data_IF_242880810093
#
_entry.id   IF_242880810093
#
_cell.length_a   1.000
_cell.length_b   1.000
_cell.length_c   1.000
_cell.angle_alpha   90.00
_cell.angle_beta   90.00
_cell.angle_gamma   90.00
#
_symmetry.space_group_name_H-M   'P 1'
#
loop_
_entity.id
_entity.type
_entity.pdbx_description
1 polymer ?
#
# COMPACT_ATOMS: atom_id res chain seq x y z
N UNK A 1 10.45 -7.85 -15.68
CA UNK A 1 10.21 -7.19 -14.56
C UNK A 1 10.23 -5.65 -14.33
N UNK A 2 9.92 -4.87 -13.21
CA UNK A 2 9.55 -3.66 -13.57
C UNK A 2 7.75 -3.50 -13.10
N UNK A 3 7.30 -2.71 -12.61
CA UNK A 3 5.69 -2.26 -12.44
C UNK A 3 5.76 -0.85 -12.00
N UNK A 4 6.61 -0.45 -10.96
CA UNK A 4 6.46 1.36 -11.05
C UNK A 4 6.93 1.81 -12.28
N UNK A 5 6.16 2.64 -13.17
CA UNK A 5 6.76 3.46 -14.16
C UNK A 5 6.18 4.42 -14.16
N UNK A 6 6.72 5.62 -15.19
CA UNK A 6 6.01 6.55 -16.03
C UNK A 6 7.02 7.00 -17.06
N UNK A 7 6.18 7.45 -18.19
CA UNK A 7 6.62 7.66 -19.44
C UNK A 7 6.26 8.51 -19.99
N UNK A 8 6.66 8.44 -21.42
CA UNK A 8 5.89 9.28 -22.81
C UNK A 8 5.06 8.45 -23.52
N UNK A 9 4.14 8.90 -23.88
CA UNK A 9 3.64 8.28 -24.96
C UNK A 9 4.54 8.34 -26.44
N UNK A 10 5.01 7.36 -26.86
CA UNK A 10 5.77 7.42 -28.20
C UNK A 10 4.82 6.83 -29.39
N UNK A 11 4.27 6.11 -29.33
CA UNK A 11 3.08 5.21 -30.29
C UNK A 11 2.11 5.14 -29.44
N UNK A 12 0.93 5.03 -30.65
CA UNK A 12 -0.52 4.51 -30.31
C UNK A 12 -1.04 3.86 -31.79
N UNK A 13 -1.93 2.88 -30.98
CA UNK A 13 -2.80 2.71 -31.99
C UNK A 13 -4.40 3.05 -31.53
N UNK A 14 -5.03 2.60 -32.63
CA UNK A 14 -6.46 3.42 -32.81
C UNK A 14 -7.27 3.29 -31.87
N UNK A 15 -7.01 2.21 -30.74
CA UNK A 15 -8.02 2.19 -29.54
C UNK A 15 -7.69 3.25 -28.55
N UNK A 16 -6.53 3.59 -28.82
CA UNK A 16 -5.96 4.49 -27.33
C UNK A 16 -6.29 6.15 -27.49
N UNK A 17 -6.37 6.42 -29.08
CA UNK A 17 -6.88 7.34 -29.54
C UNK A 17 -7.78 8.63 -28.71
N UNK A 18 -8.65 7.93 -28.24
CA UNK A 18 -9.73 8.90 -27.80
C UNK A 18 -9.10 9.14 -25.56
N UNK A 19 -8.42 8.52 -25.53
CA UNK A 19 -7.60 8.32 -24.28
C UNK A 19 -6.88 9.28 -24.30
N UNK A 20 -5.44 9.45 -25.19
CA UNK A 20 -4.17 9.42 -25.36
C UNK A 20 -3.96 10.28 -26.66
N UNK A 21 -2.95 11.26 -26.14
CA UNK A 21 -1.86 11.80 -27.79
C UNK A 21 -0.75 11.12 -27.87
N UNK A 22 0.07 11.34 -28.69
CA UNK A 22 1.07 11.28 -28.15
C UNK A 22 2.33 12.69 -28.17
N UNK A 23 2.93 12.25 -26.67
CA UNK A 23 3.72 12.86 -26.05
C UNK A 23 3.20 13.46 -24.64
N UNK A 24 1.99 12.41 -24.76
CA UNK A 24 1.41 12.70 -23.13
C UNK A 24 2.34 12.08 -21.92
N UNK A 25 2.57 12.64 -21.56
CA UNK A 25 3.42 12.17 -20.02
C UNK A 25 2.34 11.09 -18.90
N UNK A 26 3.04 9.79 -18.80
CA UNK A 26 1.43 9.00 -18.21
C UNK A 26 2.68 8.10 -17.15
N UNK A 27 1.53 7.95 -16.37
CA UNK A 27 2.26 6.29 -15.11
C UNK A 27 1.16 5.54 -15.45
N UNK A 28 1.37 4.75 -14.73
CA UNK A 28 0.82 3.00 -15.12
C UNK A 28 0.38 3.19 -13.59
N UNK A 29 -1.16 2.05 -13.51
CA UNK A 29 -1.37 1.28 -12.81
C UNK A 29 -0.87 0.18 -12.11
N UNK A 30 -0.04 -0.34 -13.19
CA UNK A 30 0.90 -1.98 -13.51
C UNK A 30 -0.33 -2.86 -13.82
N UNK A 31 -1.49 -2.99 -14.21
CA UNK A 31 -2.12 -3.65 -14.63
C UNK A 31 -1.73 -4.01 -16.15
N UNK A 32 -1.68 -5.28 -16.48
CA UNK A 32 -1.74 -5.28 -17.97
C UNK A 32 -3.25 -6.18 -18.83
N UNK A 33 -3.80 -6.80 -17.82
CA UNK A 33 -5.29 -7.74 -18.81
C UNK A 33 -6.12 -7.67 -17.07
N UNK A 34 -7.50 -7.61 -17.83
CA UNK A 34 -8.48 -7.80 -16.73
C UNK A 34 -9.24 -8.31 -17.50
N UNK A 35 -10.44 -9.49 -17.21
CA UNK A 35 -11.88 -9.77 -18.17
C UNK A 35 -12.79 -9.23 -18.34
N UNK A 36 -12.76 -7.74 -17.65
CA UNK A 36 -13.63 -7.00 -18.24
C UNK A 36 -15.88 -7.64 -17.86
N UNK A 37 -15.74 -8.67 -16.97
CA UNK A 37 -17.03 -9.31 -16.93
C UNK A 37 -17.69 -10.25 -15.56
N UNK A 38 -16.00 -10.07 -15.11
CA UNK A 38 -16.43 -10.88 -13.69
C UNK A 38 -16.75 -9.83 -12.73
N UNK A 39 -17.48 -10.35 -11.42
CA UNK A 39 -17.76 -9.51 -10.34
C UNK A 39 -17.54 -8.49 -9.69
N UNK A 40 -16.01 -8.90 -9.81
CA UNK A 40 -15.03 -7.88 -9.66
C UNK A 40 -14.73 -6.75 -10.61
N UNK A 41 -14.81 -6.93 -11.58
CA UNK A 41 -14.49 -5.78 -12.99
C UNK A 41 -16.06 -5.19 -13.28
N UNK A 42 -17.16 -5.46 -12.73
CA UNK A 42 -18.18 -4.90 -13.18
C UNK A 42 -18.49 -4.01 -11.58
N UNK A 43 -17.93 -4.32 -10.75
CA UNK A 43 -17.52 -3.09 -9.86
C UNK A 43 -16.91 -1.92 -9.70
N UNK A 44 -15.96 -2.10 -10.87
CA UNK A 44 -14.79 -1.27 -11.08
C UNK A 44 -13.50 -1.70 -9.81
N UNK A 45 -13.49 -2.81 -9.55
CA UNK A 45 -12.16 -4.08 -8.24
C UNK A 45 -11.46 -4.43 -9.57
N UNK A 46 -11.16 -3.85 -10.11
CA UNK A 46 -10.11 -4.88 -11.00
C UNK A 46 -9.14 -5.57 -10.35
N UNK A 47 -8.48 -5.18 -9.41
CA UNK A 47 -7.36 -5.59 -9.26
C UNK A 47 -7.65 -6.56 -8.28
N UNK A 48 -8.90 -7.18 -7.99
CA UNK A 48 -9.74 -8.15 -7.67
C UNK A 48 -10.07 -9.44 -8.68
N UNK A 49 -9.79 -8.50 -10.03
CA UNK A 49 -10.21 -9.82 -11.15
C UNK A 49 -8.96 -10.67 -11.11
N UNK A 50 -10.22 -12.58 -11.34
CA UNK A 50 -9.60 -13.56 -10.91
C UNK A 50 -8.48 -14.00 -12.57
N UNK A 51 -9.09 -13.24 -13.60
CA UNK A 51 -8.03 -13.43 -14.83
C UNK A 51 -6.96 -11.76 -14.89
N UNK A 52 -6.75 -11.33 -13.68
CA UNK A 52 -5.52 -10.09 -13.61
C UNK A 52 -4.20 -10.57 -13.95
N UNK A 53 -3.63 -9.99 -14.99
CA UNK A 53 -2.39 -9.67 -15.36
C UNK A 53 -1.55 -8.59 -14.71
N UNK A 54 -0.18 -8.89 -14.30
CA UNK A 54 0.57 -7.35 -13.67
C UNK A 54 1.73 -7.40 -14.37
N UNK A 55 1.83 -6.00 -14.89
CA UNK A 55 2.68 -6.00 -15.94
C UNK A 55 4.31 -6.30 -14.82
N UNK A 56 5.26 -6.77 -15.50
CA UNK A 56 6.38 -7.04 -14.56
C UNK A 56 6.58 -8.17 -13.59
N UNK A 57 5.58 -9.07 -13.71
CA UNK A 57 4.98 -10.29 -12.95
C UNK A 57 4.57 -11.50 -13.85
N UNK A 58 3.44 -10.70 -14.84
CA UNK A 58 2.28 -12.12 -15.31
C UNK A 58 2.97 -11.30 -16.81
N UNK A 59 2.97 -10.15 -17.25
CA UNK A 59 3.82 -9.62 -18.64
C UNK A 59 5.09 -9.02 -18.31
N UNK A 60 5.62 -8.87 -19.93
CA UNK A 60 7.47 -7.97 -19.78
C UNK A 60 6.88 -6.83 -18.70
N UNK A 61 7.59 -5.92 -18.23
CA UNK A 61 7.44 -5.05 -17.01
C UNK A 61 8.43 -4.15 -17.78
N UNK A 62 8.76 -3.34 -16.94
CA UNK A 62 9.15 -1.49 -17.53
C UNK A 62 10.65 -1.43 -17.53
N UNK A 63 11.52 -2.42 -17.05
CA UNK A 63 13.07 -2.45 -16.94
C UNK A 63 13.18 -2.64 -18.67
N UNK A 64 13.10 -1.24 -19.16
CA UNK A 64 13.20 -1.57 -20.81
C UNK A 64 13.02 0.26 -21.28
N UNK A 65 13.35 0.33 -22.29
CA UNK A 65 13.22 2.10 -23.23
C UNK A 65 11.65 1.73 -23.52
N UNK A 66 11.35 1.05 -23.80
CA UNK A 66 9.69 0.54 -24.02
C UNK A 66 8.91 0.01 -23.64
N UNK A 67 7.50 0.95 -23.29
CA UNK A 67 6.70 -0.62 -22.47
C UNK A 67 5.79 -0.57 -23.29
N UNK A 68 4.62 -1.57 -23.69
CA UNK A 68 3.62 -1.71 -24.52
C UNK A 68 1.95 -1.87 -23.19
N UNK A 69 0.95 -0.83 -23.48
CA UNK A 69 -0.12 -1.00 -22.46
C UNK A 69 -1.12 -1.35 -23.77
N UNK A 70 -1.88 -2.54 -23.50
CA UNK A 70 -2.65 -2.80 -24.04
C UNK A 70 -3.76 -1.93 -24.68
N UNK A 71 -4.58 -1.51 -26.01
CA UNK A 71 -5.76 -0.98 -26.05
C UNK A 71 -6.89 -1.40 -25.70
N UNK A 72 -6.65 -2.63 -25.33
CA UNK A 72 -8.17 -3.90 -24.98
C UNK A 72 -8.58 -3.50 -23.65
N UNK A 73 -7.23 -3.65 -22.96
CA UNK A 73 -7.20 -3.19 -21.20
C UNK A 73 -7.76 -1.22 -20.96
N UNK A 74 -7.32 -0.78 -21.84
CA UNK A 74 -8.15 0.57 -21.94
C UNK A 74 -9.23 0.84 -22.72
N UNK A 75 -9.66 -0.01 -23.40
CA UNK A 75 -11.02 -0.32 -23.50
C UNK A 75 -11.87 -0.53 -22.23
N UNK A 76 -11.49 -1.23 -21.19
CA UNK A 76 -12.20 -1.60 -19.83
C UNK A 76 -12.07 -1.07 -18.86
N UNK A 77 -10.53 -0.67 -18.57
CA UNK A 77 -10.18 0.10 -17.20
C UNK A 77 -9.24 1.48 -18.49
N UNK A 78 -9.81 2.30 -18.23
CA UNK A 78 -9.21 3.59 -19.26
C UNK A 78 -8.29 4.09 -17.75
N UNK A 79 -8.18 3.96 -16.29
CA UNK A 79 -7.87 4.49 -15.28
C UNK A 79 -6.44 3.67 -15.24
N UNK A 80 -6.07 2.31 -15.89
CA UNK A 80 -5.22 1.48 -15.80
C UNK A 80 -3.52 2.54 -16.38
N UNK A 81 -3.90 3.21 -16.97
CA UNK A 81 -2.98 4.53 -17.75
C UNK A 81 -3.41 5.66 -17.48
N UNK A 82 -2.48 6.95 -16.15
CA UNK A 82 -3.10 8.17 -16.17
C UNK A 82 -1.97 9.36 -16.54
N UNK A 83 -3.16 10.17 -17.26
CA UNK A 83 -2.26 11.42 -17.65
C UNK A 83 -1.30 11.95 -16.09
N UNK A 84 -0.14 12.38 -16.48
CA UNK A 84 0.75 12.56 -15.47
C UNK A 84 0.71 14.30 -15.56
N UNK A 85 0.19 15.17 -14.29
CA UNK A 85 0.25 16.78 -14.63
C UNK A 85 1.72 17.30 -14.39
N UNK A 86 1.55 18.45 -14.93
CA UNK A 86 2.78 18.58 -15.48
C UNK A 86 3.88 19.45 -14.11
N UNK A 87 2.98 19.51 -12.58
CA UNK A 87 3.92 19.87 -11.42
C UNK A 87 4.24 18.63 -10.78
N UNK A 88 3.91 17.66 -11.35
CA UNK A 88 4.78 16.08 -11.38
C UNK A 88 6.00 15.96 -11.42
N UNK A 89 7.43 16.53 -11.22
CA UNK A 89 8.36 15.87 -12.22
C UNK A 89 8.55 14.52 -12.23
N UNK A 90 8.77 13.95 -13.59
CA UNK A 90 8.91 12.64 -14.13
C UNK A 90 9.38 11.48 -13.22
N UNK A 91 10.23 11.97 -13.00
CA UNK A 91 11.55 11.23 -11.42
C UNK A 91 11.12 10.73 -10.50
N UNK A 92 10.07 11.45 -9.84
CA UNK A 92 9.35 11.13 -8.89
C UNK A 92 7.22 10.41 -9.41
N UNK A 93 7.34 10.45 -10.46
CA UNK A 93 6.02 9.66 -11.10
C UNK A 93 5.91 8.16 -10.81
N UNK A 94 6.98 7.46 -11.14
CA UNK A 94 7.16 6.26 -10.62
C UNK A 94 6.31 5.81 -8.86
N UNK A 95 6.89 6.83 -8.39
CA UNK A 95 6.29 6.53 -6.59
C UNK A 95 4.90 6.75 -6.43
N UNK A 96 3.96 7.23 -7.79
CA UNK A 96 2.60 7.16 -7.39
C UNK A 96 1.86 5.97 -7.09
N UNK A 97 2.74 4.45 -8.18
CA UNK A 97 2.40 3.25 -7.83
C UNK A 97 2.08 2.55 -5.97
N UNK A 98 3.63 2.53 -5.24
CA UNK A 98 3.17 1.92 -4.05
C UNK A 98 2.85 3.40 -3.14
N UNK A 99 2.48 4.59 -3.74
CA UNK A 99 1.88 6.11 -2.52
C UNK A 99 0.27 5.59 -2.34
N UNK A 100 -0.45 5.02 -3.74
CA UNK A 100 -1.64 5.03 -4.06
C UNK A 100 -1.52 3.64 -3.44
N UNK A 101 -1.32 2.36 -3.45
CA UNK A 101 -1.64 1.47 -2.36
C UNK A 101 -1.16 1.60 -1.19
N UNK A 102 -0.22 2.24 -0.62
CA UNK A 102 -0.43 2.55 1.13
C UNK A 102 -1.74 3.84 0.93
N UNK A 103 -2.15 4.56 0.35
CA UNK A 103 -3.82 5.49 0.21
C UNK A 103 -4.88 4.42 0.92
N UNK A 104 -4.59 3.18 -0.40
CA UNK A 104 -6.16 2.52 -0.33
C UNK A 104 -5.92 1.59 0.89
N UNK A 105 -4.71 1.27 1.85
CA UNK A 105 -4.53 0.59 3.09
C UNK A 105 -4.36 1.47 4.09
N UNK A 106 -4.02 2.70 3.96
CA UNK A 106 -4.54 3.46 5.45
C UNK A 106 -5.68 4.11 5.59
N UNK A 107 -6.05 4.65 4.38
CA UNK A 107 -7.61 5.19 4.08
C UNK A 107 -8.75 4.74 4.01
N UNK A 108 -8.21 3.77 2.95
CA UNK A 108 -9.88 3.07 2.43
C UNK A 108 -10.17 1.58 3.42
N UNK A 109 -8.82 0.86 3.41
CA UNK A 109 -9.34 -0.13 4.22
C UNK A 109 -9.14 -0.51 5.61
N UNK A 110 -8.22 0.59 5.66
CA UNK A 110 -7.11 0.65 7.24
C UNK A 110 -8.52 2.03 7.92
N UNK A 111 -9.16 2.57 7.47
CA UNK A 111 -10.66 3.74 7.87
C UNK A 111 -9.60 4.69 9.01
N UNK A 112 -8.67 4.86 8.59
CA UNK A 112 -8.03 5.59 10.30
C UNK A 112 -8.51 7.10 10.06
N UNK A 113 -8.83 7.84 11.23
CA UNK A 113 -9.69 9.10 11.63
C UNK A 113 -8.54 9.90 12.00
N UNK A 114 -8.93 11.15 11.59
CA UNK A 114 -8.17 12.37 12.35
C UNK A 114 -8.31 12.19 13.83
N UNK A 115 -6.77 11.91 14.33
CA UNK A 115 -6.90 12.10 15.57
C UNK A 115 -6.67 10.79 16.18
N UNK A 116 -6.94 9.51 15.08
CA UNK A 116 -6.87 8.08 16.01
C UNK A 116 -5.11 8.03 15.95
N UNK A 117 -4.37 6.72 16.46
CA UNK A 117 -3.30 6.89 16.53
C UNK A 117 -2.70 4.93 15.43
N UNK A 118 -1.93 5.01 14.74
CA UNK A 118 -1.77 3.96 14.20
C UNK A 118 0.01 3.50 14.17
N UNK A 119 -0.10 2.61 14.03
CA UNK A 119 1.50 1.55 14.28
C UNK A 119 1.47 0.76 12.55
N UNK A 120 2.76 1.06 12.14
CA UNK A 120 3.43 0.42 10.89
C UNK A 120 4.98 -0.21 11.13
N UNK A 121 4.09 -1.68 10.85
CA UNK A 121 5.91 -2.64 10.87
C UNK A 121 6.13 -2.79 9.51
N UNK A 122 7.35 -2.51 10.02
CA UNK A 122 8.37 -2.61 8.35
C UNK A 122 8.86 -1.14 7.95
N UNK A 123 10.21 -0.43 8.08
CA UNK A 123 10.93 0.74 7.95
C UNK A 123 11.07 0.62 6.29
N UNK A 124 10.68 -0.24 5.53
CA UNK A 124 11.07 0.08 3.97
C UNK A 124 9.74 0.66 3.37
N UNK A 125 10.21 0.63 2.02
CA UNK A 125 9.43 2.22 1.03
C UNK A 125 7.76 1.42 1.50
N UNK A 126 6.78 0.60 1.38
CA UNK A 126 5.71 0.80 1.79
C UNK A 126 5.49 1.15 3.02
N UNK A 127 6.17 0.83 4.10
CA UNK A 127 6.12 1.55 5.50
C UNK A 127 6.28 2.65 5.69
N UNK A 128 7.41 3.34 5.05
CA UNK A 128 7.29 4.83 4.82
C UNK A 128 6.10 5.83 3.70
N UNK A 129 5.58 4.71 3.09
CA UNK A 129 4.80 5.34 2.33
C UNK A 129 3.47 5.35 3.70
N UNK A 130 3.12 4.54 3.98
CA UNK A 130 2.10 4.25 5.04
C UNK A 130 2.38 5.21 6.20
N UNK A 131 3.10 5.54 6.82
CA UNK A 131 3.43 6.73 7.83
C UNK A 131 3.22 7.98 7.25
N UNK A 132 3.49 8.11 5.61
CA UNK A 132 3.01 9.41 5.11
C UNK A 132 1.59 9.50 4.70
N UNK A 133 0.90 8.38 4.64
CA UNK A 133 -1.13 8.55 4.12
C UNK A 133 -1.50 8.40 5.63
N UNK A 134 -0.81 8.06 6.55
CA UNK A 134 -1.39 8.62 8.09
C UNK A 134 -1.07 9.69 8.61
N UNK A 135 0.08 10.43 8.11
CA UNK A 135 0.23 11.61 8.63
C UNK A 135 -1.28 12.74 7.34
N UNK A 136 -0.83 12.29 6.48
CA UNK A 136 -2.12 13.16 5.60
C UNK A 136 -3.25 13.15 5.71
N UNK A 137 -3.93 11.68 6.25
CA UNK A 137 -4.81 11.04 7.30
C UNK A 137 -5.55 11.79 8.22
N UNK A 138 -4.56 12.43 8.70
CA UNK A 138 -4.21 13.12 10.53
C UNK A 138 -4.38 12.26 11.86
N UNK A 139 -3.54 11.52 11.15
CA UNK A 139 -3.30 10.27 12.76
C UNK A 139 -2.65 11.37 13.52
N UNK A 140 -2.63 10.85 14.80
CA UNK A 140 -2.44 11.79 16.20
C UNK A 140 -0.81 11.25 16.53
N UNK A 141 -0.55 9.80 16.72
CA UNK A 141 0.18 8.82 16.74
C UNK A 141 0.61 8.05 15.70
N UNK A 142 1.73 8.37 15.20
CA UNK A 142 2.02 7.31 13.38
C UNK A 142 3.48 6.66 14.20
N UNK A 143 3.31 5.50 14.72
CA UNK A 143 4.30 4.95 15.33
C UNK A 143 4.98 3.68 14.36
N UNK A 144 6.32 3.84 13.93
CA UNK A 144 6.73 3.37 12.91
C UNK A 144 7.75 2.26 13.65
N UNK A 145 7.70 1.05 13.54
CA UNK A 145 8.48 -0.27 13.88
C UNK A 145 9.08 -0.71 13.18
N UNK A 146 10.67 -0.64 13.46
CA UNK A 146 11.89 -1.11 12.25
C UNK A 146 12.68 -2.50 13.01
N UNK A 147 13.90 -2.56 12.18
CA UNK A 147 14.73 -3.50 12.85
C UNK A 147 15.78 -2.53 13.14
N UNK A 148 16.85 -3.24 14.14
CA UNK A 148 18.22 -1.88 14.27
C UNK A 148 18.89 -1.69 13.12
N UNK A 149 18.72 -2.47 12.57
CA UNK A 149 19.52 -1.78 10.67
C UNK A 149 19.00 -0.40 10.27
N UNK A 150 17.64 -0.31 10.95
CA UNK A 150 16.91 0.99 10.19
C UNK A 150 16.99 2.45 10.98
N UNK A 151 17.69 1.97 11.94
CA UNK A 151 17.50 3.52 13.16
C UNK A 151 18.74 4.00 12.09
N UNK A 152 19.79 4.40 11.53
CA UNK A 152 21.24 5.24 10.62
C UNK A 152 19.99 5.73 9.66
N UNK A 153 18.93 5.18 8.72
CA UNK A 153 18.61 5.50 7.94
C UNK A 153 17.06 5.81 7.78
N UNK A 154 16.54 4.64 7.79
CA UNK A 154 14.70 4.30 7.62
C UNK A 154 13.65 4.96 8.23
N UNK A 155 14.50 5.03 10.05
CA UNK A 155 13.58 5.68 11.00
C UNK A 155 13.96 7.63 10.86
N UNK A 156 15.09 8.09 10.40
CA UNK A 156 15.38 9.67 10.19
C UNK A 156 14.63 9.75 9.08
N UNK A 157 14.21 9.07 8.19
CA UNK A 157 13.73 9.08 6.98
C UNK A 157 12.31 8.81 7.57
N UNK A 158 11.75 8.31 7.94
CA UNK A 158 9.93 8.20 8.30
C UNK A 158 9.76 8.94 9.45
N UNK A 159 10.53 9.79 10.32
CA UNK A 159 10.25 10.89 11.11
C UNK A 159 10.24 12.10 10.06
N UNK A 160 11.17 12.57 9.18
CA UNK A 160 10.82 13.48 8.33
C UNK A 160 9.52 13.57 7.33
N UNK A 161 9.14 11.94 7.15
CA UNK A 161 8.04 11.97 6.75
C UNK A 161 6.29 11.86 7.64
N UNK A 162 6.83 11.97 8.59
CA UNK A 162 5.54 11.85 9.85
C UNK A 162 5.37 11.06 10.80
N UNK A 163 6.10 10.73 10.94
CA UNK A 163 5.98 9.08 11.86
C UNK A 163 6.43 10.11 13.36
N UNK A 164 5.49 10.00 13.79
CA UNK A 164 5.99 10.50 15.41
C UNK A 164 6.94 9.88 16.29
N UNK A 165 6.99 8.22 16.67
CA UNK A 165 7.74 7.48 17.20
C UNK A 165 8.06 6.78 16.61
N UNK A 166 9.33 6.16 17.10
CA UNK A 166 10.41 5.04 15.73
C UNK A 166 10.66 3.88 17.04
N UNK A 167 10.49 2.85 16.60
CA UNK A 167 10.47 1.73 17.66
C UNK A 167 11.45 0.57 17.36
N UNK A 168 13.00 -0.20 17.72
CA UNK A 168 13.31 -1.07 17.80
C UNK A 168 12.59 -2.26 17.78
N UNK A 169 12.48 -3.31 17.21
CA UNK A 169 11.73 -4.74 17.56
C UNK A 169 12.65 -5.81 17.35
N UNK A 170 13.79 -5.80 18.35
CA UNK A 170 14.76 -6.71 18.50
C UNK A 170 14.48 -8.04 19.23
N UNK A 171 13.06 -7.83 20.21
CA UNK A 171 12.86 -8.65 20.97
C UNK A 171 13.31 -8.24 22.57
N UNK A 172 14.19 -7.00 22.71
CA UNK A 172 14.74 -6.64 23.79
C UNK A 172 13.41 -5.84 24.45
N UNK A 173 12.18 -5.06 23.87
CA UNK A 173 11.10 -4.29 24.46
C UNK A 173 10.08 -5.14 24.64
N UNK A 174 9.37 -4.88 25.48
CA UNK A 174 7.69 -5.00 25.86
C UNK A 174 6.92 -4.41 24.69
N UNK A 175 6.84 -4.56 23.35
CA UNK A 175 6.53 -3.99 22.40
C UNK A 175 4.97 -3.25 22.56
N UNK A 176 4.33 -4.04 23.18
CA UNK A 176 2.54 -4.05 23.82
C UNK A 176 2.94 -2.39 25.00
N UNK A 177 3.81 -2.68 26.14
CA UNK A 177 3.87 -1.99 26.94
C UNK A 177 4.33 -0.46 26.72
N UNK A 178 5.38 -0.55 25.44
CA UNK A 178 5.82 0.83 25.10
C UNK A 178 4.76 1.85 24.04
N UNK A 179 4.02 0.96 23.02
CA UNK A 179 2.84 1.16 22.64
C UNK A 179 1.64 1.81 23.28
N UNK A 180 1.47 1.37 24.30
CA UNK A 180 0.42 1.67 25.53
C UNK A 180 0.42 3.14 26.22
N UNK A 181 1.88 2.89 26.57
CA UNK A 181 2.76 4.08 27.21
C UNK A 181 2.59 5.52 26.26
N UNK A 182 2.36 5.23 24.89
CA UNK A 182 2.29 6.15 23.57
C UNK A 182 0.61 6.78 23.17
N UNK A 183 0.05 6.04 23.27
CA UNK A 183 -1.13 5.80 23.37
C UNK A 183 -2.50 5.88 23.58
N UNK A 184 -1.99 5.37 25.31
CA UNK A 184 -3.11 5.54 26.29
C UNK A 184 -4.37 4.88 26.03
N UNK A 185 -5.26 5.29 26.67
CA UNK A 185 -6.65 4.87 26.57
C UNK A 185 -7.37 5.01 25.40
N UNK A 186 -7.06 5.83 24.08
CA UNK A 186 -7.34 5.97 22.89
C UNK A 186 -6.83 4.65 22.24
N UNK A 187 -5.73 3.71 22.52
CA UNK A 187 -5.10 2.45 21.99
C UNK A 187 -4.77 2.70 20.46
N UNK A 188 -4.05 1.88 19.79
CA UNK A 188 -4.36 1.41 18.44
C UNK A 188 -5.56 1.40 17.44
N UNK A 189 -5.38 2.09 16.78
CA UNK A 189 -6.69 1.86 15.45
C UNK A 189 -6.87 1.37 14.62
N UNK A 190 -5.48 1.08 13.93
CA UNK A 190 -4.83 0.82 13.25
C UNK A 190 -3.14 0.01 12.67
N UNK A 191 -3.42 -0.58 12.56
CA UNK A 191 -1.95 -1.57 12.70
C UNK A 191 -1.90 -1.44 11.03
N UNK A 192 -0.14 -1.70 10.28
CA UNK A 192 -0.35 -1.70 9.11
C UNK A 192 1.07 -2.79 9.09
N UNK A 193 0.98 -3.79 8.69
CA UNK A 193 1.47 -5.26 8.64
C UNK A 193 2.49 -5.04 6.97
N UNK A 194 3.24 -4.42 7.13
CA UNK A 194 4.13 -4.26 5.85
C UNK A 194 5.54 -5.16 6.23
N UNK A 195 5.45 -5.74 6.87
CA UNK A 195 6.95 -6.42 7.48
C UNK A 195 5.95 -8.01 6.57
N UNK A 196 5.04 -8.64 6.51
CA UNK A 196 4.09 -10.02 6.20
C UNK A 196 4.77 -11.02 7.17
N UNK A 197 5.58 -11.15 8.34
CA UNK A 197 6.11 -12.49 9.26
C UNK A 197 5.09 -12.45 10.20
N UNK A 198 4.89 -13.98 10.56
CA UNK A 198 3.65 -14.33 11.22
C UNK A 198 3.86 -13.46 12.65
N UNK A 199 5.32 -13.50 13.25
CA UNK A 199 5.42 -13.29 14.45
C UNK A 199 4.93 -11.07 14.51
N UNK A 200 5.27 -10.65 13.46
CA UNK A 200 4.22 -9.14 13.26
C UNK A 200 2.71 -9.40 13.11
N UNK A 201 1.97 -9.93 12.10
CA UNK A 201 0.77 -10.22 12.92
C UNK A 201 0.19 -10.50 14.23
N UNK A 202 0.80 -11.36 14.96
CA UNK A 202 0.65 -11.62 16.39
C UNK A 202 0.49 -10.31 17.00
N UNK A 203 1.72 -9.76 16.70
CA UNK A 203 2.01 -8.58 17.54
C UNK A 203 1.11 -7.47 17.21
N UNK A 204 0.73 -7.30 16.00
CA UNK A 204 -0.81 -6.34 15.37
C UNK A 204 -2.17 -7.01 16.46
N UNK A 205 -1.99 -8.09 16.70
CA UNK A 205 -3.40 -8.52 17.48
C UNK A 205 -3.19 -8.37 19.02
N UNK A 206 -1.89 -8.12 19.43
CA UNK A 206 -1.48 -7.85 20.78
C UNK A 206 -2.11 -6.45 21.03
N UNK A 207 -1.67 -5.59 19.96
CA UNK A 207 -1.22 -4.23 20.32
C UNK A 207 -2.62 -3.70 19.61
N UNK A 208 -3.27 -4.32 18.63
CA UNK A 208 -4.28 -3.11 18.01
C UNK A 208 -5.56 -3.31 19.52
N UNK A 209 -6.54 -2.08 19.79
CA UNK A 209 -7.70 -2.00 20.29
C UNK A 209 -8.80 -2.77 20.03
N UNK A 210 -9.41 -3.27 21.33
CA UNK A 210 -10.89 -3.36 20.10
C UNK A 210 -11.67 -2.83 19.22
N UNK A 211 -12.11 -3.31 18.53
CA UNK A 211 -13.02 -3.22 17.27
C UNK A 211 -11.79 -2.37 16.09
N UNK A 212 -10.65 -2.70 16.31
CA UNK A 212 -9.64 -2.24 15.64
C UNK A 212 -9.17 -2.79 14.39
N UNK A 213 -8.58 -2.26 13.12
CA UNK A 213 -8.34 -2.67 11.87
C UNK A 213 -6.71 -3.19 11.86
N UNK A 214 -6.23 -4.56 11.36
CA UNK A 214 -5.04 -4.56 10.62
C UNK A 214 -5.18 -5.22 9.60
N UNK A 215 -4.55 -4.19 8.62
CA UNK A 215 -4.04 -4.02 7.22
C UNK A 215 -2.68 -4.85 6.45
N UNK A 216 -3.16 -6.27 6.33
CA UNK A 216 -1.96 -6.85 5.72
C UNK A 216 -1.24 -6.83 4.54
N UNK A 217 -0.24 -5.82 4.25
CA UNK A 217 0.40 -5.72 3.23
C UNK A 217 1.22 -7.01 2.64
N UNK A 218 2.39 -6.56 3.53
CA UNK A 218 3.11 -7.38 3.31
C UNK A 218 3.12 -9.09 3.25
N UNK A 219 3.98 -9.62 2.29
CA UNK A 219 3.34 -11.09 1.52
C UNK A 219 4.57 -12.01 2.68
N UNK A 220 3.92 -13.39 2.74
CA UNK A 220 4.64 -14.20 3.42
C UNK A 220 3.63 -15.75 3.31
N UNK A 221 4.48 -16.78 2.61
CA UNK A 221 3.76 -18.17 2.72
C UNK A 221 4.27 -19.10 4.14
N UNK A 222 4.52 -18.63 5.11
CA UNK A 222 4.55 -19.29 6.11
C UNK A 222 3.35 -19.41 7.03
N UNK A 223 2.93 -20.42 7.71
CA UNK A 223 1.68 -20.40 8.31
C UNK A 223 2.21 -19.45 9.76
N UNK A 224 0.85 -18.89 9.86
CA UNK A 224 0.56 -18.05 10.94
C UNK A 224 1.26 -18.42 12.47
N UNK A 225 0.81 -19.63 12.63
CA UNK A 225 0.96 -20.73 13.95
C UNK A 225 0.47 -19.85 15.43
N UNK A 226 -0.42 -18.89 15.30
CA UNK A 226 -1.00 -18.46 16.38
C UNK A 226 -2.19 -18.60 16.64
N UNK A 227 -3.47 -19.12 17.85
CA UNK A 227 -4.48 -18.98 18.23
C UNK A 227 -4.95 -17.59 17.58
N UNK A 228 -6.62 -17.86 17.54
CA UNK A 228 -7.18 -16.41 16.64
C UNK A 228 -8.32 -15.89 17.73
N UNK A 229 -8.42 -16.70 18.88
CA UNK A 229 -9.30 -16.67 19.90
C UNK A 229 -9.23 -14.58 20.57
N UNK A 230 -8.54 -13.78 19.94
CA UNK A 230 -8.25 -12.63 20.65
C UNK A 230 -8.49 -12.17 19.58
N UNK A 231 -8.48 -12.49 18.37
CA UNK A 231 -9.29 -11.51 17.14
C UNK A 231 -10.81 -11.47 17.24
N UNK A 232 -11.17 -12.82 17.77
CA UNK A 232 -12.75 -12.54 18.19
C UNK A 232 -13.00 -12.16 19.62
N UNK A 233 -12.55 -11.94 20.73
CA UNK A 233 -12.76 -11.16 22.16
C UNK A 233 -12.47 -9.68 21.46
N UNK A 234 -11.49 -9.17 20.67
CA UNK A 234 -11.77 -8.06 20.61
C UNK A 234 -12.30 -6.93 18.93
N UNK A 235 -12.92 -8.19 18.91
CA UNK A 235 -14.01 -7.83 17.50
C UNK A 235 -13.01 -7.37 16.61
N UNK A 236 -11.56 -7.51 15.96
CA UNK A 236 -10.61 -7.27 14.94
C UNK A 236 -10.47 -7.63 13.15
N UNK A 237 -10.91 -6.39 12.79
CA UNK A 237 -11.08 -6.79 11.48
C UNK A 237 -9.28 -7.09 10.81
N UNK A 238 -9.03 -8.34 10.14
CA UNK A 238 -7.94 -8.20 9.60
C UNK A 238 -8.30 -8.20 8.23
N UNK A 239 -7.90 -7.01 7.39
CA UNK A 239 -7.52 -7.21 5.95
C UNK A 239 -6.60 -7.83 5.41
N UNK A 240 -6.77 -8.30 4.23
CA UNK A 240 -5.87 -8.68 3.07
C UNK A 240 -5.58 -7.88 1.96
N UNK A 241 -4.50 -7.04 1.86
CA UNK A 241 -4.54 -6.17 0.73
C UNK A 241 -3.77 -6.67 -0.33
N UNK A 242 -3.85 -6.33 -1.84
CA UNK A 242 -3.49 -6.47 -3.08
C UNK A 242 -2.70 -5.53 -4.06
N UNK A 243 -3.16 -4.62 -3.53
CA UNK A 243 -3.17 -3.37 -4.33
C UNK A 243 -4.06 -2.17 -4.46
N UNK A 244 -4.51 -1.32 -5.46
CA UNK A 244 -5.43 -0.48 -5.12
C UNK A 244 -6.48 0.12 -6.45
N UNK A 245 -7.46 0.76 -6.50
CA UNK A 245 -8.12 0.66 -7.52
C UNK A 245 -8.74 2.08 -7.84
N UNK A 246 -8.29 2.54 -9.22
CA UNK A 246 -8.68 3.40 -9.94
C UNK A 246 -9.78 4.74 -9.73
N UNK A 247 -10.78 3.43 -9.51
CA UNK A 247 -12.35 3.62 -9.44
C UNK A 247 -13.34 4.62 -8.40
N UNK A 248 -12.36 4.69 -6.82
CA UNK A 248 -12.65 5.34 -5.63
C UNK A 248 -11.98 6.54 -5.97
#
# INVERSE_FOLDING_TARGET
LGHEFAGTIAEMGPKADKYFKIGDRVVSENTAHVCGRCPACEKGNYVNCPERKTMGCDTDGAFTQYVKVSGDLLAIYPNALFKLPESIPMEYAPLLEPASNMYMAVVQEGQIMPGENIVVFGAGAIGLFAVQMAKIAGASNIILIGMPSDQATRFPCGEKLGATHTIVNDGSVDLKAEIDKICGESGVALCIDAAGVPVVLKQCVDIVRNDGIIVRVGMNDKPYGYGMNEVNVKSISIVGHMGYNTTS
#
